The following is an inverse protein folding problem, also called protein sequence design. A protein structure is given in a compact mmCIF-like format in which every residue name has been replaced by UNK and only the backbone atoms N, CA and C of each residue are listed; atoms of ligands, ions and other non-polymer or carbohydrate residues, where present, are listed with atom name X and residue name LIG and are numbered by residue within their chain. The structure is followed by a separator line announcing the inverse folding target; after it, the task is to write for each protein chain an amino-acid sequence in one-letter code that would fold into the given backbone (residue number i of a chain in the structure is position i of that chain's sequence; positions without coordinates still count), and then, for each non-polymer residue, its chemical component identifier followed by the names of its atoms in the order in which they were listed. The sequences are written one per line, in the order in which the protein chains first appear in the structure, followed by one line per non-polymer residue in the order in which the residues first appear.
data_IF_506380435084
#
_entry.id   IF_506380435084
#
_cell.length_a   1.000
_cell.length_b   1.000
_cell.length_c   1.000
_cell.angle_alpha   90.00
_cell.angle_beta   90.00
_cell.angle_gamma   90.00
#
_symmetry.space_group_name_H-M   'P 1'
#
loop_
_entity.id
_entity.type
_entity.pdbx_description
1 polymer ?
#
# COMPACT_ATOMS: atom_id res chain seq x y z
N UNK A 1 -34.90 8.44 -11.22
CA UNK A 1 -34.31 9.61 -12.46
C UNK A 1 -33.26 9.78 -12.50
N UNK A 2 -33.10 10.60 -11.56
CA UNK A 2 -31.48 11.59 -11.67
C UNK A 2 -30.14 10.59 -11.26
N UNK A 3 -29.83 9.77 -10.43
CA UNK A 3 -29.27 9.20 -10.32
C UNK A 3 -28.61 8.35 -11.95
N UNK A 4 -29.34 7.89 -12.48
CA UNK A 4 -29.40 7.16 -13.90
C UNK A 4 -28.25 8.40 -14.90
N UNK A 5 -29.26 9.40 -14.86
CA UNK A 5 -28.78 10.64 -15.57
C UNK A 5 -26.95 10.63 -15.30
N UNK A 6 -26.71 10.82 -14.60
CA UNK A 6 -25.62 11.34 -13.96
C UNK A 6 -25.00 10.01 -13.79
N UNK A 7 -25.38 8.83 -13.62
CA UNK A 7 -23.82 7.52 -14.22
C UNK A 7 -24.02 7.67 -15.84
N UNK A 8 -25.18 8.28 -16.06
CA UNK A 8 -25.26 8.12 -18.23
C UNK A 8 -23.83 9.00 -18.13
N UNK A 9 -23.87 10.28 -17.57
CA UNK A 9 -23.07 11.74 -17.83
C UNK A 9 -21.61 11.11 -17.49
N UNK A 10 -21.50 10.27 -16.18
CA UNK A 10 -19.99 9.61 -15.71
C UNK A 10 -19.58 8.92 -16.71
N UNK A 11 -19.99 8.04 -17.36
CA UNK A 11 -19.93 6.88 -18.51
C UNK A 11 -19.25 7.54 -19.66
N UNK A 12 -20.25 8.29 -20.19
CA UNK A 12 -19.70 8.97 -20.99
C UNK A 12 -18.29 10.44 -20.92
N UNK A 13 -18.31 10.46 -19.94
CA UNK A 13 -16.87 11.33 -19.21
C UNK A 13 -15.65 10.45 -19.19
N UNK A 14 -15.70 9.27 -18.77
CA UNK A 14 -15.14 7.92 -19.22
C UNK A 14 -14.64 7.68 -20.20
N UNK A 15 -15.11 7.81 -21.43
CA UNK A 15 -15.14 7.59 -22.66
C UNK A 15 -14.16 8.55 -23.05
N UNK A 16 -14.76 9.60 -22.99
CA UNK A 16 -13.68 11.01 -23.40
C UNK A 16 -12.44 10.99 -22.67
N UNK A 17 -12.60 10.41 -20.99
CA UNK A 17 -11.24 10.48 -20.52
C UNK A 17 -10.54 9.32 -21.11
N UNK A 18 -11.15 8.20 -21.23
CA UNK A 18 -10.28 6.97 -22.12
C UNK A 18 -9.16 7.73 -23.48
N UNK A 19 -10.63 8.38 -24.29
CA UNK A 19 -9.66 8.36 -25.36
C UNK A 19 -8.82 9.92 -25.29
N UNK A 20 -8.35 10.37 -24.23
CA UNK A 20 -7.77 11.77 -23.69
C UNK A 20 -6.72 10.89 -23.02
N UNK A 21 -6.42 9.97 -22.31
CA UNK A 21 -5.82 9.04 -22.15
C UNK A 21 -5.02 8.02 -22.53
N UNK A 22 -5.26 7.67 -24.15
CA UNK A 22 -5.26 6.45 -24.88
C UNK A 22 -3.16 6.88 -25.08
N UNK A 23 -2.91 5.27 -24.75
CA UNK A 23 -1.56 5.55 -25.04
C UNK A 23 -0.53 5.78 -26.23
N UNK A 24 -1.33 5.45 -27.08
CA UNK A 24 -0.63 5.80 -28.85
C UNK A 24 -0.81 7.24 -28.83
N UNK A 25 -1.81 7.88 -27.88
CA UNK A 25 -2.16 9.81 -28.33
C UNK A 25 -0.76 10.67 -27.40
N UNK A 26 -1.00 9.72 -25.95
CA UNK A 26 -0.02 9.91 -25.63
C UNK A 26 1.50 9.94 -25.84
N UNK A 27 1.59 9.09 -26.66
CA UNK A 27 3.13 8.95 -27.07
C UNK A 27 3.46 10.01 -27.98
N UNK A 28 2.20 9.95 -29.09
CA UNK A 28 2.19 11.32 -30.18
C UNK A 28 2.71 12.52 -29.72
N UNK A 29 2.00 12.77 -28.66
CA UNK A 29 1.70 14.36 -27.69
C UNK A 29 3.37 14.14 -27.35
N UNK A 30 3.89 13.34 -26.55
CA UNK A 30 5.18 13.29 -26.08
C UNK A 30 6.29 13.28 -26.80
N UNK A 31 6.26 12.86 -28.16
CA UNK A 31 7.30 12.84 -29.39
C UNK A 31 7.46 14.53 -29.96
N UNK A 32 5.71 14.85 -30.19
CA UNK A 32 5.75 16.42 -30.61
C UNK A 32 6.36 17.01 -29.68
N UNK A 33 6.13 17.27 -28.65
CA UNK A 33 6.79 18.10 -27.55
C UNK A 33 8.13 17.74 -27.15
N UNK A 34 8.31 16.54 -27.41
CA UNK A 34 9.75 16.22 -27.14
C UNK A 34 11.09 17.04 -26.77
N UNK A 35 11.13 18.37 -27.62
CA UNK A 35 11.97 19.19 -27.89
C UNK A 35 11.94 19.92 -26.44
N UNK A 36 10.81 20.24 -25.86
CA UNK A 36 10.18 20.83 -24.71
C UNK A 36 10.34 20.35 -23.35
N UNK A 37 9.64 19.03 -23.34
CA UNK A 37 10.00 18.39 -22.19
C UNK A 37 11.43 17.97 -22.12
N UNK A 38 12.20 17.83 -22.63
CA UNK A 38 13.35 17.30 -22.51
C UNK A 38 13.29 15.82 -21.80
N UNK A 39 12.41 15.25 -22.63
CA UNK A 39 12.03 13.63 -22.15
C UNK A 39 13.27 12.91 -22.74
N UNK A 40 13.77 12.61 -21.74
CA UNK A 40 15.22 11.57 -22.66
C UNK A 40 14.60 9.99 -21.66
N UNK A 41 14.87 8.81 -22.91
CA UNK A 41 14.44 7.49 -22.28
C UNK A 41 15.00 7.22 -20.82
N UNK A 42 14.36 6.46 -20.38
CA UNK A 42 14.89 6.32 -19.33
C UNK A 42 15.73 5.08 -19.22
N UNK A 43 17.33 5.32 -18.75
CA UNK A 43 18.25 4.08 -18.58
C UNK A 43 18.15 3.39 -17.70
N UNK A 44 18.54 2.08 -17.61
CA UNK A 44 18.58 0.78 -17.55
C UNK A 44 19.44 1.69 -15.97
N UNK A 45 20.03 2.20 -16.01
CA UNK A 45 20.91 2.69 -14.34
C UNK A 45 19.69 3.56 -13.45
N UNK A 46 18.68 3.75 -14.16
CA UNK A 46 17.31 4.62 -13.18
C UNK A 46 16.59 3.54 -12.33
N UNK A 47 16.51 2.31 -12.84
CA UNK A 47 15.99 1.08 -12.24
C UNK A 47 16.96 0.22 -11.60
N UNK A 48 16.63 1.15 -9.53
CA UNK A 48 17.26 0.60 -9.48
C UNK A 48 17.12 -0.87 -8.72
N UNK A 49 17.94 -1.36 -8.11
CA UNK A 49 17.78 -3.07 -7.59
C UNK A 49 17.35 -2.81 -6.16
N UNK A 50 16.88 -4.14 -5.41
CA UNK A 50 16.37 -4.19 -4.11
C UNK A 50 17.81 -3.70 -3.15
N UNK A 51 18.22 -3.43 -3.42
CA UNK A 51 19.76 -2.66 -2.67
C UNK A 51 19.99 -1.92 -2.89
N UNK A 52 18.96 -0.82 -3.69
CA UNK A 52 19.34 0.48 -3.42
C UNK A 52 18.22 0.87 -2.89
N UNK A 53 17.36 0.18 -2.29
CA UNK A 53 16.58 0.88 -1.34
C UNK A 53 16.74 0.97 -0.09
N UNK A 54 16.61 2.40 0.58
CA UNK A 54 17.32 2.33 1.79
C UNK A 54 16.30 1.57 2.95
N UNK A 55 16.67 0.95 3.88
CA UNK A 55 16.17 0.12 4.28
C UNK A 55 15.58 0.99 5.42
N UNK A 56 14.51 0.65 6.25
CA UNK A 56 14.10 1.35 6.90
C UNK A 56 14.71 1.00 8.54
N UNK A 57 15.27 2.32 9.46
CA UNK A 57 15.75 1.81 10.52
C UNK A 57 15.14 1.38 11.77
N UNK A 58 15.59 0.35 12.67
CA UNK A 58 14.59 -0.54 13.07
C UNK A 58 14.53 0.81 14.22
N UNK A 59 13.52 0.72 15.23
CA UNK A 59 13.21 1.15 16.22
C UNK A 59 13.23 0.10 17.28
N UNK A 60 13.35 0.83 18.44
CA UNK A 60 13.53 -0.37 19.64
C UNK A 60 11.96 -0.76 19.73
N UNK A 61 11.29 0.15 19.63
CA UNK A 61 9.27 -0.24 19.31
C UNK A 61 9.00 -1.24 18.75
N UNK A 62 9.71 -1.18 17.61
CA UNK A 62 10.05 -2.38 16.18
C UNK A 62 10.79 -3.62 17.12
N UNK A 63 11.65 -3.61 17.97
CA UNK A 63 12.04 -5.05 18.49
C UNK A 63 11.22 -5.27 19.33
N UNK A 64 10.68 -4.20 20.37
CA UNK A 64 9.85 -4.81 21.10
C UNK A 64 8.49 -5.47 21.02
N UNK A 65 7.96 -4.78 19.76
CA UNK A 65 7.13 -5.83 19.26
C UNK A 65 7.13 -7.24 18.59
N UNK A 66 8.49 -7.26 18.22
CA UNK A 66 8.66 -8.86 17.39
C UNK A 66 8.89 -9.67 18.23
N UNK A 67 9.63 -9.81 19.74
CA UNK A 67 9.88 -10.24 20.75
C UNK A 67 8.85 -10.38 21.43
N UNK A 68 7.39 -10.13 21.12
CA UNK A 68 6.18 -10.58 22.51
C UNK A 68 5.44 -11.15 22.02
N UNK A 69 5.57 -12.33 20.87
CA UNK A 69 4.97 -12.83 20.31
C UNK A 69 4.96 -14.22 20.05
N UNK A 70 5.33 -14.68 21.38
CA UNK A 70 4.94 -15.99 21.30
C UNK A 70 6.36 -16.93 22.52
N UNK A 71 5.79 -16.81 23.52
CA UNK A 71 6.52 -17.98 24.78
C UNK A 71 5.55 -17.88 25.80
N UNK A 72 4.00 -18.49 26.05
CA UNK A 72 3.92 -19.17 27.41
C UNK A 72 3.55 -20.64 26.88
N UNK A 73 4.31 -21.44 26.97
CA UNK A 73 4.73 -23.00 27.10
C UNK A 73 4.99 -23.23 28.53
N UNK A 74 4.52 -24.27 29.16
CA UNK A 74 4.37 -25.01 29.97
C UNK A 74 5.70 -25.55 31.12
N UNK A 75 5.56 -24.85 31.84
CA UNK A 75 6.00 -25.02 33.57
C UNK A 75 5.31 -25.68 34.57
N UNK A 76 4.52 -26.79 34.40
CA UNK A 76 3.90 -27.90 35.26
C UNK A 76 4.11 -27.40 37.17
N UNK A 77 4.02 -26.92 38.18
CA UNK A 77 3.99 -27.45 39.03
C UNK A 77 2.63 -27.18 40.20
N UNK A 78 1.74 -28.12 40.32
CA UNK A 78 0.51 -28.13 40.51
C UNK A 78 0.41 -27.62 42.50
N UNK A 79 -0.63 -27.14 42.75
CA UNK A 79 -2.06 -27.64 42.33
C UNK A 79 -2.94 -26.79 42.56
N UNK A 80 -4.23 -27.28 41.78
CA UNK A 80 -5.62 -26.89 41.96
C UNK A 80 -6.35 -25.57 41.88
N UNK A 81 -6.18 -25.35 41.04
CA UNK A 81 -7.46 -24.23 40.90
C UNK A 81 -8.06 -24.42 39.20
N UNK A 82 -9.14 -24.19 39.23
CA UNK A 82 -10.34 -24.95 37.67
C UNK A 82 -10.58 -23.64 37.30
N UNK A 83 -9.49 -22.24 36.69
CA UNK A 83 -9.51 -21.46 35.68
C UNK A 83 -9.01 -20.91 34.95
N UNK A 84 -9.71 -21.31 33.46
CA UNK A 84 -9.13 -20.95 32.18
C UNK A 84 -8.98 -19.38 32.44
N UNK A 85 -8.09 -18.20 32.38
CA UNK A 85 -7.90 -16.96 32.97
C UNK A 85 -8.93 -16.35 31.04
N UNK A 86 -10.60 -16.16 30.99
CA UNK A 86 -10.79 -15.27 30.10
C UNK A 86 -10.32 -13.60 30.23
N UNK A 87 -9.84 -13.69 29.60
CA UNK A 87 -9.29 -11.95 29.09
C UNK A 87 -10.79 -11.11 28.17
N UNK A 88 -11.31 -10.90 28.81
CA UNK A 88 -12.14 -9.87 28.57
C UNK A 88 -11.30 -8.31 28.02
N UNK A 89 -11.57 -7.79 26.85
CA UNK A 89 -11.33 -6.46 26.62
C UNK A 89 -11.18 -5.15 27.45
N UNK A 90 -10.47 -4.54 27.55
CA UNK A 90 -10.38 -3.39 28.21
C UNK A 90 -11.31 -2.37 27.92
N UNK A 91 -11.84 -1.29 28.58
CA UNK A 91 -12.07 -0.02 28.38
C UNK A 91 -11.71 0.77 29.62
N UNK A 92 -10.95 1.60 28.94
CA UNK A 92 -9.98 3.23 29.24
C UNK A 92 -10.63 3.58 30.36
N UNK A 93 -9.95 4.25 31.37
CA UNK A 93 -10.43 5.49 32.28
C UNK A 93 -8.37 6.16 32.05
#
# INVERSE_FOLDING_TARGET
AQIRYEEDTIDLLKADWSLLTQPSRLQKLADVYKTQLGLEPVGARQIGGLDDIPVKPLTIEDLSSQRLGGMADSSGNGPADDKDPVVTGSTVQ
#
